data_IF_114846182474
#
_entry.id   IF_114846182474
#
_cell.length_a   1.000
_cell.length_b   1.000
_cell.length_c   1.000
_cell.angle_alpha   90.00
_cell.angle_beta   90.00
_cell.angle_gamma   90.00
#
_symmetry.space_group_name_H-M   'P 1'
#
loop_
_entity.id
_entity.type
_entity.pdbx_description
1 polymer ?
#
# COMPACT_ATOMS: atom_id res chain seq x y z
N UNK A 1 -3.65 -20.48 9.73
CA UNK A 1 -3.68 -19.01 9.30
C UNK A 1 -2.87 -18.32 10.49
N UNK A 2 -1.39 -17.82 10.38
CA UNK A 2 -0.92 -16.89 11.72
C UNK A 2 -1.64 -15.26 11.58
N UNK A 3 -2.09 -14.68 12.23
CA UNK A 3 -2.11 -13.45 12.21
C UNK A 3 -1.32 -13.01 12.96
N UNK A 4 -0.95 -11.83 12.31
CA UNK A 4 0.33 -10.84 12.70
C UNK A 4 -0.44 -10.01 13.14
N UNK A 5 -0.49 -9.49 14.70
CA UNK A 5 -1.40 -8.23 15.10
C UNK A 5 -0.27 -7.48 15.86
N UNK A 6 -0.33 -6.35 14.92
CA UNK A 6 0.39 -5.00 15.58
C UNK A 6 -0.20 -4.39 16.38
N UNK A 7 0.25 -3.69 17.29
CA UNK A 7 -0.25 -2.56 18.20
C UNK A 7 -0.10 -1.40 18.00
N UNK A 8 -0.91 -0.57 17.89
CA UNK A 8 -0.91 1.27 17.69
C UNK A 8 -0.17 1.52 19.27
N UNK A 9 0.55 2.73 19.07
CA UNK A 9 0.94 3.02 20.53
C UNK A 9 0.42 3.91 21.09
N UNK A 10 -1.02 3.79 21.30
CA UNK A 10 -2.38 4.34 22.26
C UNK A 10 -2.41 3.19 23.39
N UNK A 11 -1.93 1.39 22.58
CA UNK A 11 -2.36 0.64 23.40
C UNK A 11 -4.01 0.66 23.94
N UNK A 12 -4.77 1.56 22.67
CA UNK A 12 -5.87 1.15 23.07
C UNK A 12 -6.29 -0.14 21.72
N UNK A 13 -5.87 0.13 20.59
CA UNK A 13 -5.99 0.05 19.24
C UNK A 13 -5.28 -1.04 18.75
N UNK A 14 -5.19 -1.99 17.80
CA UNK A 14 -3.98 -2.45 17.31
C UNK A 14 -5.04 -3.54 15.78
N UNK A 15 -4.25 -3.41 15.13
CA UNK A 15 -4.29 -3.76 13.48
C UNK A 15 -3.81 -5.21 13.17
N UNK A 16 -4.57 -5.75 12.14
CA UNK A 16 -4.31 -7.12 11.32
C UNK A 16 -4.22 -6.77 9.90
N UNK A 17 -2.88 -7.14 9.47
CA UNK A 17 -3.09 -6.99 7.44
C UNK A 17 -3.29 -8.29 6.88
N UNK A 18 -4.39 -8.81 6.45
CA UNK A 18 -4.53 -9.96 5.54
C UNK A 18 -4.30 -9.73 4.21
N UNK A 19 -3.60 -10.97 3.74
CA UNK A 19 -3.89 -11.48 2.26
C UNK A 19 -4.76 -12.37 1.74
N UNK A 20 -6.52 -12.27 1.19
CA UNK A 20 -7.34 -12.68 0.78
C UNK A 20 -6.74 -13.06 -0.85
N UNK A 21 -6.36 -14.53 -1.09
CA UNK A 21 -6.09 -15.06 -2.17
C UNK A 21 -7.26 -16.48 -3.06
N UNK A 22 -8.01 -16.33 -2.09
CA UNK A 22 -9.02 -17.22 -2.74
C UNK A 22 -9.85 -16.97 -3.73
N UNK A 23 -10.50 -18.01 -4.74
CA UNK A 23 -10.78 -18.23 -6.24
C UNK A 23 -9.37 -18.29 -7.44
N UNK A 24 -7.81 -17.25 -6.16
CA UNK A 24 -6.78 -17.01 -7.54
C UNK A 24 -6.76 -18.35 -8.41
N UNK A 25 -6.40 -18.49 -9.70
CA UNK A 25 -5.76 -19.22 -10.06
C UNK A 25 -4.01 -19.83 -10.13
N UNK A 26 -3.74 -21.26 -10.13
CA UNK A 26 -2.52 -21.26 -10.17
C UNK A 26 -1.59 -21.56 -11.63
N UNK A 27 -0.77 -20.79 -11.14
CA UNK A 27 0.23 -20.52 -12.05
C UNK A 27 1.50 -21.99 -11.75
N UNK A 28 1.71 -23.03 -12.88
CA UNK A 28 2.57 -23.70 -12.81
C UNK A 28 4.00 -23.59 -13.70
N UNK A 29 5.02 -23.70 -12.97
CA UNK A 29 6.29 -23.70 -13.49
C UNK A 29 7.55 -25.28 -13.36
N UNK A 30 8.05 -25.61 -14.43
CA UNK A 30 8.68 -26.82 -14.40
C UNK A 30 10.35 -26.17 -14.38
N UNK A 31 10.87 -26.71 -13.07
CA UNK A 31 12.53 -26.63 -13.27
C UNK A 31 13.28 -27.55 -13.76
N UNK A 32 13.75 -27.28 -14.53
CA UNK A 32 14.46 -28.39 -15.71
C UNK A 32 16.46 -28.31 -15.36
N UNK A 33 16.37 -27.49 -14.27
CA UNK A 33 17.68 -26.71 -14.44
C UNK A 33 18.46 -27.24 -12.85
N UNK A 34 18.02 -27.95 -12.13
CA UNK A 34 18.34 -28.67 -10.73
C UNK A 34 19.29 -30.15 -11.54
N UNK A 35 19.68 -30.55 -9.98
CA UNK A 35 20.14 -31.72 -10.26
C UNK A 35 19.16 -32.93 -10.09
N UNK A 36 19.02 -33.78 -10.72
CA UNK A 36 17.81 -34.85 -10.79
C UNK A 36 16.66 -34.63 -11.71
N UNK A 37 15.66 -35.40 -11.70
CA UNK A 37 14.71 -34.79 -12.26
C UNK A 37 13.46 -33.63 -12.14
N UNK A 38 13.38 -33.45 -13.51
CA UNK A 38 12.54 -31.89 -13.35
C UNK A 38 11.36 -31.91 -11.75
N UNK A 39 11.47 -30.46 -11.39
CA UNK A 39 9.65 -30.72 -10.48
C UNK A 39 9.33 -29.59 -10.82
N UNK A 40 7.84 -29.65 -10.36
CA UNK A 40 6.52 -29.14 -10.36
C UNK A 40 6.86 -27.72 -9.22
N UNK A 41 7.21 -26.26 -9.70
CA UNK A 41 6.80 -25.38 -9.20
C UNK A 41 5.18 -24.66 -9.32
N UNK A 42 4.22 -24.58 -8.48
CA UNK A 42 2.96 -24.43 -7.98
C UNK A 42 2.88 -22.99 -7.47
N UNK A 43 2.28 -21.96 -7.39
CA UNK A 43 1.84 -21.11 -6.98
C UNK A 43 0.52 -19.76 -7.16
N UNK A 44 -0.37 -19.63 -6.53
CA UNK A 44 -0.99 -18.60 -6.86
C UNK A 44 -0.61 -17.55 -7.73
N UNK A 45 -1.17 -16.93 -8.46
CA UNK A 45 -0.53 -15.94 -9.78
C UNK A 45 -2.14 -15.42 -10.23
N UNK A 46 -2.16 -14.10 -10.25
CA UNK A 46 -3.15 -13.41 -10.96
C UNK A 46 -2.79 -12.67 -12.66
N UNK A 47 -3.06 -13.06 -13.53
CA UNK A 47 -2.71 -12.67 -14.97
C UNK A 47 -3.55 -11.63 -15.20
N UNK A 48 -3.26 -10.82 -15.85
CA UNK A 48 -4.15 -10.12 -16.62
C UNK A 48 -5.20 -10.38 -17.61
N UNK A 49 -6.31 -9.69 -16.72
CA UNK A 49 -7.57 -10.30 -17.07
C UNK A 49 -8.77 -11.03 -16.50
N UNK A 50 -7.52 -11.87 -15.22
CA UNK A 50 -8.13 -12.72 -14.13
C UNK A 50 -9.19 -12.52 -13.20
N UNK A 51 -10.59 -12.67 -12.92
CA UNK A 51 -11.23 -12.39 -12.23
C UNK A 51 -11.10 -12.16 -10.66
N UNK A 52 -10.52 -13.11 -10.43
CA UNK A 52 -9.64 -13.26 -8.78
C UNK A 52 -8.47 -12.88 -9.03
N UNK A 53 -8.27 -12.29 -7.98
CA UNK A 53 -6.50 -11.12 -8.06
C UNK A 53 -6.76 -11.62 -6.11
N UNK A 54 -5.70 -10.90 -5.93
CA UNK A 54 -4.74 -10.81 -4.58
C UNK A 54 -5.69 -9.51 -4.05
N UNK A 55 -5.96 -9.68 -2.80
CA UNK A 55 -6.59 -8.58 -1.79
C UNK A 55 -6.24 -8.67 -0.73
N UNK A 56 -5.21 -7.24 -0.18
CA UNK A 56 -4.71 -7.34 0.57
C UNK A 56 -5.67 -6.20 1.73
N UNK A 57 -6.47 -6.88 2.82
CA UNK A 57 -6.83 -6.19 3.78
C UNK A 57 -6.50 -5.56 4.84
N UNK A 58 -6.67 -4.47 5.45
CA UNK A 58 -6.31 -4.18 6.70
C UNK A 58 -7.96 -4.14 7.94
N UNK A 59 -7.77 -4.48 8.79
CA UNK A 59 -8.55 -4.63 9.96
C UNK A 59 -7.96 -3.63 11.35
N UNK A 60 -8.88 -3.25 11.80
CA UNK A 60 -8.57 -2.16 13.22
C UNK A 60 -9.58 -3.13 14.25
N UNK A 61 -8.99 -3.16 15.14
CA UNK A 61 -9.79 -2.99 16.54
C UNK A 61 -9.63 -2.33 17.69
N UNK A 62 -10.98 -2.14 18.10
CA UNK A 62 -10.68 -1.18 19.68
C UNK A 62 -10.77 -2.07 20.86
N UNK A 63 -9.65 -1.98 21.81
CA UNK A 63 -9.93 -3.22 22.87
C UNK A 63 -10.87 -2.59 24.07
N UNK A 64 -11.30 -1.13 23.76
CA UNK A 64 -12.09 -0.70 24.89
C UNK A 64 -13.66 -1.27 24.32
N UNK A 65 -13.65 -1.11 23.51
CA UNK A 65 -15.14 -1.74 22.58
C UNK A 65 -15.06 -2.72 22.22
N UNK A 66 -14.19 -3.59 22.27
CA UNK A 66 -14.30 -5.19 22.33
C UNK A 66 -14.81 -5.44 20.62
N UNK A 67 -14.65 -4.40 19.48
CA UNK A 67 -14.96 -5.17 18.30
C UNK A 67 -14.41 -4.14 17.24
N UNK A 68 -13.72 -4.91 15.98
CA UNK A 68 -13.44 -4.36 14.84
C UNK A 68 -13.99 -2.24 14.57
N UNK A 69 -13.45 -1.92 14.13
CA UNK A 69 -13.49 -0.26 13.95
C UNK A 69 -13.80 -0.43 12.01
N UNK A 70 -15.15 -0.55 12.19
CA UNK A 70 -15.10 -0.46 10.48
C UNK A 70 -13.94 1.09 9.90
N UNK A 71 -13.22 0.22 8.68
CA UNK A 71 -12.59 1.41 7.71
C UNK A 71 -12.73 1.49 6.83
N UNK A 72 -13.40 2.21 5.63
CA UNK A 72 -13.84 2.08 4.40
C UNK A 72 -12.41 2.73 3.34
N UNK A 73 -11.91 1.32 3.59
CA UNK A 73 -10.57 1.13 3.09
C UNK A 73 -10.63 0.70 0.97
N UNK A 74 -12.06 0.61 0.60
CA UNK A 74 -11.86 -0.29 -0.48
C UNK A 74 -12.53 1.47 -1.25
N UNK A 75 -12.15 1.48 -2.49
CA UNK A 75 -12.35 2.63 -3.43
C UNK A 75 -12.88 1.98 -4.87
N UNK A 76 -12.19 1.11 -5.47
CA UNK A 76 -12.10 0.51 -6.74
C UNK A 76 -11.89 -1.08 -6.33
N UNK A 77 -12.46 -1.39 -7.52
CA UNK A 77 -12.84 -3.04 -7.71
C UNK A 77 -10.93 -3.54 -7.69
N UNK A 78 -10.78 -4.64 -7.03
CA UNK A 78 -9.41 -4.97 -7.60
C UNK A 78 -8.53 -4.32 -7.00
N UNK A 79 -9.00 -3.04 -6.21
CA UNK A 79 -7.42 -2.41 -5.67
C UNK A 79 -6.09 -3.33 -4.97
N UNK A 80 -5.18 -2.34 -5.35
CA UNK A 80 -3.88 -3.13 -4.09
C UNK A 80 -4.12 -2.26 -2.97
N UNK A 81 -3.73 -2.62 -2.01
CA UNK A 81 -3.64 -1.59 -0.69
C UNK A 81 -2.62 -2.40 -0.26
N UNK A 82 -1.52 -1.66 0.14
CA UNK A 82 -0.07 -1.42 1.38
C UNK A 82 -0.46 -0.85 2.26
N UNK A 83 -0.05 -1.16 3.55
CA UNK A 83 -0.01 -0.54 4.59
C UNK A 83 1.66 0.55 5.28
N UNK A 84 1.22 1.18 5.34
CA UNK A 84 2.16 2.20 6.02
C UNK A 84 2.43 2.53 7.54
N UNK A 85 3.48 2.64 8.29
CA UNK A 85 3.53 2.56 9.56
C UNK A 85 4.24 3.63 9.85
N UNK A 86 4.34 4.82 10.75
CA UNK A 86 4.93 5.75 11.19
C UNK A 86 4.84 5.81 13.27
N UNK A 87 6.31 5.58 13.83
CA UNK A 87 6.52 5.63 14.60
C UNK A 87 6.70 3.88 15.39
N UNK A 88 7.31 4.22 16.34
CA UNK A 88 7.64 2.60 16.61
C UNK A 88 7.89 2.30 18.46
N UNK A 89 6.08 2.30 19.02
CA UNK A 89 5.98 1.34 18.27
C UNK A 89 4.04 2.49 17.43
N UNK A 90 3.48 1.92 16.28
CA UNK A 90 2.85 2.67 15.36
C UNK A 90 1.91 3.80 16.19
N UNK A 91 2.44 4.90 16.31
CA UNK A 91 1.73 6.47 16.00
C UNK A 91 0.85 6.91 15.30
N UNK A 92 0.99 6.77 13.65
CA UNK A 92 0.03 7.14 12.78
C UNK A 92 -0.03 5.88 12.35
N UNK A 93 -1.07 5.46 11.35
CA UNK A 93 -1.36 4.17 10.55
C UNK A 93 -1.99 5.08 9.29
N UNK A 94 -1.45 4.72 8.10
CA UNK A 94 -1.50 5.12 6.41
C UNK A 94 -1.80 3.63 5.97
N UNK A 95 -2.20 3.93 4.51
CA UNK A 95 -2.26 2.65 3.67
C UNK A 95 -2.39 3.85 1.98
N UNK A 96 -1.78 3.02 1.06
CA UNK A 96 -1.55 3.45 -0.10
C UNK A 96 -2.50 2.44 -0.95
N UNK A 97 -4.08 2.97 -1.72
CA UNK A 97 -4.73 2.42 -2.54
C UNK A 97 -4.43 2.67 -3.55
N UNK A 98 -4.29 1.78 -4.57
CA UNK A 98 -4.09 2.02 -5.90
C UNK A 98 -5.12 1.07 -6.45
N UNK A 99 -5.55 1.66 -7.85
CA UNK A 99 -6.70 1.23 -8.80
C UNK A 99 -5.41 0.48 -9.22
N UNK A 100 -5.97 -0.79 -9.92
CA UNK A 100 -6.05 -2.32 -10.45
C UNK A 100 -4.70 -1.97 -11.58
N UNK A 101 -5.58 -0.94 -12.70
CA UNK A 101 -4.78 -0.13 -14.26
C UNK A 101 -4.20 0.92 -13.84
N UNK A 102 -3.33 0.66 -13.06
CA UNK A 102 -2.41 1.49 -11.94
C UNK A 102 -2.19 3.26 -12.83
N UNK A 103 -3.16 3.30 -12.64
CA UNK A 103 -3.65 4.95 -13.21
C UNK A 103 -4.03 5.82 -11.88
N UNK A 104 -4.49 5.48 -11.14
CA UNK A 104 -5.03 6.49 -9.83
C UNK A 104 -4.22 5.75 -8.47
N UNK A 105 -3.79 6.66 -7.63
CA UNK A 105 -3.63 6.02 -6.42
C UNK A 105 -3.87 6.95 -5.18
N UNK A 106 -4.58 6.67 -4.06
CA UNK A 106 -4.40 7.01 -2.94
C UNK A 106 -3.27 6.96 -1.39
N UNK A 107 -3.36 8.13 -1.01
CA UNK A 107 -2.33 8.30 0.34
C UNK A 107 -3.14 8.07 1.25
N UNK A 108 -3.74 7.13 2.00
CA UNK A 108 -4.62 8.02 3.44
C UNK A 108 -3.91 7.42 4.41
N UNK A 109 -4.42 7.97 5.52
CA UNK A 109 -4.29 8.28 7.31
C UNK A 109 -5.79 7.43 7.79
N UNK A 110 -5.47 6.99 8.75
CA UNK A 110 -6.44 6.15 9.47
C UNK A 110 -6.74 6.59 10.80
N UNK A 111 -7.85 6.91 10.88
CA UNK A 111 -8.16 7.66 12.36
C UNK A 111 -8.74 6.88 13.46
N UNK A 112 -7.64 6.30 14.41
CA UNK A 112 -8.19 4.93 15.01
C UNK A 112 -9.69 4.96 15.85
N UNK A 113 -9.43 5.97 16.42
CA UNK A 113 -10.67 6.36 17.01
C UNK A 113 -12.24 6.44 16.87
N UNK A 114 -12.31 7.05 15.71
CA UNK A 114 -13.67 6.72 14.85
C UNK A 114 -13.47 5.36 13.07
N UNK A 115 -12.36 5.40 12.88
CA UNK A 115 -12.34 4.54 11.96
C UNK A 115 -12.36 5.16 10.47
N UNK A 116 -12.72 6.80 10.52
CA UNK A 116 -12.33 8.03 9.49
C UNK A 116 -11.04 7.68 8.55
N UNK A 117 -11.08 7.59 7.30
CA UNK A 117 -10.11 7.29 6.24
C UNK A 117 -10.43 9.05 5.97
N UNK A 118 -8.71 9.25 5.61
CA UNK A 118 -8.81 10.76 5.49
C UNK A 118 -7.61 10.58 3.67
N UNK A 119 -7.66 10.58 2.89
CA UNK A 119 -7.23 11.26 1.85
C UNK A 119 -5.87 12.43 2.37
N UNK A 120 -4.77 11.81 2.50
CA UNK A 120 -3.33 12.56 2.24
C UNK A 120 -3.02 13.03 1.10
N UNK A 121 -2.98 12.15 0.32
CA UNK A 121 -2.27 12.59 -1.14
C UNK A 121 -3.19 11.59 -2.13
N UNK A 122 -3.59 12.92 -3.42
CA UNK A 122 -4.45 11.87 -4.83
C UNK A 122 -3.71 11.87 -5.72
N UNK A 123 -2.91 11.30 -6.78
CA UNK A 123 -2.65 11.34 -7.80
C UNK A 123 -3.14 10.30 -8.93
N UNK A 124 -3.05 10.88 -9.98
CA UNK A 124 -3.14 10.60 -11.17
C UNK A 124 -2.28 10.40 -12.30
N UNK A 125 -2.04 9.24 -13.10
CA UNK A 125 -1.34 9.40 -14.01
C UNK A 125 -1.41 8.91 -15.10
N UNK A 126 -1.15 9.47 -16.61
CA UNK A 126 -1.81 9.13 -17.78
C UNK A 126 -0.25 8.16 -18.23
N UNK A 127 -0.17 7.32 -19.11
CA UNK A 127 -1.27 6.39 -19.12
C UNK A 127 -1.19 5.19 -17.63
N UNK A 128 -0.02 5.14 -16.80
CA UNK A 128 -0.15 4.60 -16.08
C UNK A 128 1.22 4.81 -14.74
N UNK A 129 1.30 4.53 -13.69
CA UNK A 129 2.07 4.82 -12.98
C UNK A 129 3.50 4.28 -12.99
N UNK A 130 4.36 3.99 -12.73
CA UNK A 130 5.58 3.86 -12.71
C UNK A 130 6.07 3.00 -11.35
N UNK A 131 5.65 1.87 -10.84
CA UNK A 131 5.24 0.92 -9.53
C UNK A 131 6.71 0.59 -9.17
N UNK A 132 7.46 0.40 -10.77
CA UNK A 132 9.53 0.05 -10.04
C UNK A 132 9.95 0.97 -9.44
N UNK A 133 9.66 2.20 -9.63
CA UNK A 133 10.58 2.90 -9.21
C UNK A 133 9.89 4.67 -8.15
N UNK A 134 8.21 4.22 -7.70
CA UNK A 134 7.60 4.70 -7.14
C UNK A 134 8.18 3.91 -5.78
N UNK A 135 8.34 5.49 -4.87
CA UNK A 135 8.92 5.13 -3.28
C UNK A 135 8.07 6.41 -2.67
N UNK A 136 7.72 6.01 -1.69
CA UNK A 136 7.08 6.69 -0.26
C UNK A 136 8.19 6.97 0.85
N UNK A 137 7.92 8.09 1.66
CA UNK A 137 8.77 7.42 2.77
C UNK A 137 8.21 8.44 3.99
N UNK A 138 7.83 8.49 4.88
CA UNK A 138 7.38 8.80 6.20
C UNK A 138 8.54 9.33 7.30
N UNK A 139 8.46 10.69 7.58
CA UNK A 139 9.57 11.35 8.07
C UNK A 139 9.09 11.89 9.16
N UNK A 140 10.06 11.41 10.54
CA UNK A 140 9.10 12.32 11.78
C UNK A 140 7.71 12.29 11.93
N UNK A 141 7.48 10.05 12.41
CA UNK A 141 6.66 10.10 12.80
C UNK A 141 5.07 10.35 11.70
N UNK A 142 5.56 10.49 10.47
CA UNK A 142 4.46 11.15 9.53
C UNK A 142 4.61 12.20 9.76
N UNK A 143 4.77 13.10 10.41
CA UNK A 143 4.57 14.56 10.06
C UNK A 143 4.92 15.39 8.78
N UNK A 144 5.83 14.43 7.57
CA UNK A 144 6.04 14.88 6.55
C UNK A 144 5.89 13.38 5.52
N UNK A 145 5.96 13.65 4.68
CA UNK A 145 5.79 12.46 3.67
C UNK A 145 6.93 13.23 2.03
N UNK A 146 7.49 12.22 1.94
CA UNK A 146 8.21 12.14 0.41
C UNK A 146 7.91 11.95 -0.25
N UNK A 147 7.26 11.87 -1.35
CA UNK A 147 6.66 11.31 -2.43
C UNK A 147 7.45 11.16 -3.87
N UNK A 148 7.38 10.21 -4.52
CA UNK A 148 7.82 10.17 -5.83
C UNK A 148 6.75 9.92 -6.96
N UNK A 149 6.50 11.46 -7.43
CA UNK A 149 6.26 11.69 -8.74
C UNK A 149 6.52 11.92 -10.29
N UNK A 150 5.73 11.11 -11.74
CA UNK A 150 5.92 11.63 -12.94
C UNK A 150 5.27 12.99 -13.05
N UNK A 151 4.60 13.58 -12.08
CA UNK A 151 3.56 14.47 -13.03
C UNK A 151 4.47 16.14 -14.09
N UNK A 152 5.92 16.26 -13.98
CA UNK A 152 6.41 16.82 -14.73
C UNK A 152 7.21 16.07 -15.68
N UNK A 153 6.48 14.97 -16.01
CA UNK A 153 6.94 14.05 -17.41
C UNK A 153 8.25 13.01 -16.90
N UNK A 154 9.12 13.70 -15.78
CA UNK A 154 10.54 13.06 -15.17
C UNK A 154 9.96 12.64 -13.63
N UNK A 155 10.25 11.46 -13.18
CA UNK A 155 10.04 11.24 -11.81
C UNK A 155 10.55 11.63 -10.73
N UNK A 156 10.20 12.53 -10.24
CA UNK A 156 11.09 13.25 -9.16
C UNK A 156 10.37 13.55 -7.46
N UNK A 157 11.07 13.34 -6.68
CA UNK A 157 10.51 13.50 -5.07
C UNK A 157 10.17 15.08 -4.88
N UNK A 158 8.90 14.73 -4.09
CA UNK A 158 8.10 16.18 -3.58
C UNK A 158 8.06 15.92 -1.94
N UNK A 159 8.27 16.74 -1.16
CA UNK A 159 7.63 16.82 0.10
C UNK A 159 6.58 17.71 0.37
N UNK A 160 5.64 16.89 1.10
CA UNK A 160 4.55 17.24 1.53
C UNK A 160 4.42 17.24 3.31
N UNK A 161 3.45 18.16 3.85
CA UNK A 161 3.25 17.93 5.22
C UNK A 161 2.28 16.87 5.84
N UNK A 162 1.86 15.97 6.88
CA UNK A 162 1.01 15.32 6.81
C UNK A 162 -0.53 15.50 6.75
N UNK A 163 -0.81 16.63 6.66
CA UNK A 163 -1.88 16.94 5.68
C UNK A 163 -2.23 16.88 4.19
N UNK A 164 -1.16 16.83 3.64
CA UNK A 164 -0.84 16.28 2.04
C UNK A 164 -0.73 17.78 1.01
N UNK A 165 -0.21 18.80 2.11
CA UNK A 165 -0.08 20.27 1.57
C UNK A 165 1.27 19.77 1.08
N UNK A 166 1.36 20.56 -0.97
CA UNK A 166 3.01 20.19 -1.09
C UNK A 166 3.50 21.33 -0.49
N UNK A 167 5.13 21.05 -0.13
CA UNK A 167 5.51 22.12 0.28
C UNK A 167 6.87 22.72 -0.39
N UNK A 168 7.49 21.03 -1.21
CA UNK A 168 8.16 21.74 -2.39
C UNK A 168 8.90 20.62 -3.22
N UNK A 169 9.35 20.77 -4.47
CA UNK A 169 10.13 19.68 -4.76
C UNK A 169 11.20 19.34 -3.91
N UNK A 170 11.60 18.13 -3.96
CA UNK A 170 13.29 17.71 -3.86
C UNK A 170 13.98 17.71 -4.58
N UNK A 171 13.84 17.18 -5.72
CA UNK A 171 14.66 17.10 -7.02
C UNK A 171 13.66 17.33 -7.80
N UNK A 172 14.28 17.88 -9.21
CA UNK A 172 13.82 18.67 -10.56
C UNK A 172 14.77 18.37 -12.03
N UNK A 173 14.32 18.44 -12.88
CA UNK A 173 15.02 18.30 -14.17
C UNK A 173 14.69 17.32 -15.37
N UNK A 174 15.27 18.00 -16.16
CA UNK A 174 14.96 16.52 -17.64
C UNK A 174 15.89 15.42 -17.13
N UNK A 175 15.72 14.26 -15.96
CA UNK A 175 15.89 13.65 -15.68
C UNK A 175 15.37 12.45 -14.66
N UNK A 176 15.15 11.32 -14.56
CA UNK A 176 14.22 10.53 -13.44
C UNK A 176 15.43 10.06 -12.01
N UNK A 177 14.37 10.51 -10.89
CA UNK A 177 15.46 10.39 -10.06
C UNK A 177 14.73 8.72 -9.45
N UNK A 178 16.11 7.92 -9.69
CA UNK A 178 15.76 6.55 -9.38
C UNK A 178 16.09 6.57 -7.35
N UNK A 179 16.76 5.36 -7.03
CA UNK A 179 17.15 4.45 -5.89
C UNK A 179 18.50 5.09 -5.63
#
# INVERSE_FOLDING_TARGET
VTANVEWMADSKHFYVEREDKRGMAFLYLVNTLGKGRPTLNEYKFAMPGDEHVQRNELHLFSVEQKKEVELPVEKWKDQTLTVYKAGRPTKNLYFLRKKRTCDEMEFCRVIPETGEVKVVIHEKCEPYFNDQLFKLHLLYEGEEIVWWSERTGHGHYYRYDKNGNLKNAITSGRWTAGK
#
